data_IF_198375156763
#
_entry.id   IF_198375156763
#
_cell.length_a   1.000
_cell.length_b   1.000
_cell.length_c   1.000
_cell.angle_alpha   90.00
_cell.angle_beta   90.00
_cell.angle_gamma   90.00
#
_symmetry.space_group_name_H-M   'P 1'
#
loop_
_entity.id
_entity.type
_entity.pdbx_description
1 polymer ?
#
# COMPACT_ATOMS: atom_id res chain seq x y z
N UNK A 1 18.74 -11.96 -13.59
CA UNK A 1 19.50 -12.50 -12.15
C UNK A 1 19.07 -11.92 -10.87
N UNK A 2 18.79 -12.15 -9.67
CA UNK A 2 18.07 -11.23 -8.76
C UNK A 2 19.33 -11.59 -7.59
N UNK A 3 19.54 -10.63 -6.95
CA UNK A 3 20.54 -10.75 -5.78
C UNK A 3 19.75 -9.51 -4.88
N UNK A 4 20.17 -10.64 -3.56
CA UNK A 4 19.80 -9.65 -2.19
C UNK A 4 21.10 -9.23 -1.88
N UNK A 5 20.85 -7.65 -1.77
CA UNK A 5 21.43 -6.84 -1.01
C UNK A 5 21.25 -6.27 0.73
N UNK A 6 20.28 -6.83 0.78
CA UNK A 6 19.75 -6.57 2.85
C UNK A 6 18.23 -6.33 3.02
N UNK A 7 18.52 -6.19 4.34
CA UNK A 7 16.85 -5.67 4.46
C UNK A 7 16.95 -4.13 4.40
N UNK A 8 15.98 -3.96 4.07
CA UNK A 8 15.49 -2.43 4.62
C UNK A 8 14.69 -2.55 5.46
N UNK A 9 13.49 -2.98 5.55
CA UNK A 9 12.31 -3.23 6.80
C UNK A 9 12.13 -4.57 7.49
N UNK A 10 12.31 -4.51 8.50
CA UNK A 10 11.63 -5.73 9.37
C UNK A 10 9.89 -5.25 9.86
N UNK A 11 9.09 -5.60 9.87
CA UNK A 11 7.94 -5.70 10.18
C UNK A 11 7.13 -6.78 11.51
N UNK A 12 6.00 -6.38 11.86
CA UNK A 12 5.24 -7.41 12.40
C UNK A 12 4.46 -7.79 10.91
N UNK A 13 4.25 -7.95 10.08
CA UNK A 13 3.29 -8.47 9.14
C UNK A 13 4.20 -9.35 7.78
N UNK A 14 5.35 -8.47 7.77
CA UNK A 14 6.09 -8.46 6.71
C UNK A 14 7.27 -7.76 6.39
N UNK A 15 8.88 -8.34 6.19
CA UNK A 15 9.98 -8.23 6.11
C UNK A 15 9.99 -7.57 4.61
N UNK A 16 10.38 -6.37 4.30
CA UNK A 16 11.05 -6.05 3.17
C UNK A 16 12.73 -5.92 2.86
N UNK A 17 12.97 -6.14 1.75
CA UNK A 17 14.50 -6.52 1.50
C UNK A 17 14.85 -5.79 -0.27
N UNK A 18 16.29 -5.38 0.41
CA UNK A 18 16.35 -4.41 -1.02
C UNK A 18 17.01 -5.74 -2.22
N UNK A 19 16.70 -5.38 -3.37
CA UNK A 19 16.85 -7.00 -4.65
C UNK A 19 17.75 -5.60 -5.65
N UNK A 20 18.91 -6.44 -6.00
CA UNK A 20 19.27 -5.67 -7.16
C UNK A 20 18.88 -6.76 -8.43
N UNK A 21 17.96 -6.21 -9.67
CA UNK A 21 18.17 -7.02 -10.52
C UNK A 21 18.81 -6.67 -12.20
N UNK A 22 19.78 -7.56 -12.46
CA UNK A 22 20.46 -7.47 -13.38
C UNK A 22 20.17 -8.09 -14.15
N UNK A 23 20.17 -8.03 -15.84
CA UNK A 23 20.16 -8.70 -17.00
C UNK A 23 21.32 -9.70 -16.67
N UNK A 24 21.17 -10.92 -16.90
CA UNK A 24 22.43 -11.86 -17.38
C UNK A 24 23.15 -11.15 -18.51
N UNK A 25 24.52 -11.29 -18.86
CA UNK A 25 25.29 -10.76 -19.50
C UNK A 25 25.93 -9.38 -19.53
N UNK A 26 24.57 -8.41 -19.03
CA UNK A 26 25.05 -7.44 -19.15
C UNK A 26 25.19 -6.55 -17.81
N UNK A 27 26.30 -6.25 -17.33
CA UNK A 27 26.64 -5.45 -15.86
C UNK A 27 25.97 -3.99 -15.74
N UNK A 28 25.83 -3.60 -16.91
CA UNK A 28 25.33 -2.19 -16.71
C UNK A 28 24.13 -2.09 -17.03
N UNK A 29 22.63 -2.98 -17.00
CA UNK A 29 21.60 -2.70 -17.10
C UNK A 29 21.23 -3.72 -15.61
N UNK A 30 20.99 -2.85 -14.78
CA UNK A 30 20.70 -3.44 -13.40
C UNK A 30 19.58 -2.31 -12.99
N UNK A 31 18.88 -2.72 -11.83
CA UNK A 31 17.28 -1.95 -11.30
C UNK A 31 17.86 -2.27 -9.76
N UNK A 32 17.08 -1.13 -8.97
CA UNK A 32 16.85 -1.69 -7.45
C UNK A 32 15.41 -1.73 -7.39
N UNK A 33 15.13 -3.04 -6.34
CA UNK A 33 14.16 -3.27 -6.05
C UNK A 33 13.43 -4.19 -4.68
N UNK A 34 11.92 -3.63 -4.14
CA UNK A 34 11.58 -3.54 -2.72
C UNK A 34 11.23 -4.95 -3.19
N UNK A 35 11.68 -6.64 -1.89
CA UNK A 35 11.05 -7.80 -2.67
C UNK A 35 10.22 -7.41 -0.62
N UNK A 36 8.66 -6.99 -0.88
CA UNK A 36 7.89 -7.35 0.67
C UNK A 36 7.48 -9.12 0.69
N UNK A 37 7.76 -9.29 1.84
CA UNK A 37 7.56 -11.10 2.31
C UNK A 37 7.14 -11.16 3.33
N UNK A 38 5.71 -11.60 3.30
CA UNK A 38 4.86 -12.06 4.17
C UNK A 38 5.66 -12.93 5.42
N UNK A 39 5.62 -13.15 6.91
CA UNK A 39 5.49 -14.36 7.50
C UNK A 39 4.05 -14.84 7.52
N UNK A 40 4.12 -16.71 7.75
CA UNK A 40 3.64 -17.14 7.87
C UNK A 40 2.59 -17.14 8.74
N UNK A 41 2.80 -16.69 10.43
CA UNK A 41 1.92 -16.61 11.74
C UNK A 41 0.89 -15.86 11.21
N UNK A 42 0.64 -14.75 10.35
CA UNK A 42 -0.43 -14.10 10.24
C UNK A 42 -1.67 -14.85 9.38
N UNK A 43 -1.72 -15.86 9.58
CA UNK A 43 -2.77 -16.21 8.81
C UNK A 43 -4.26 -16.79 9.94
N UNK A 44 -3.79 -15.72 10.84
CA UNK A 44 -4.60 -15.83 12.35
C UNK A 44 -4.08 -14.60 13.05
N UNK A 45 -3.63 -12.85 12.63
CA UNK A 45 -4.05 -11.70 13.07
C UNK A 45 -4.82 -10.89 11.94
N UNK A 46 -4.99 -11.59 10.78
CA UNK A 46 -5.96 -11.02 9.82
C UNK A 46 -7.06 -11.71 10.02
N UNK A 47 -7.30 -12.68 10.83
CA UNK A 47 -8.49 -13.42 10.96
C UNK A 47 -9.52 -12.68 12.07
N UNK A 48 -8.88 -12.01 12.69
CA UNK A 48 -9.43 -10.74 13.94
C UNK A 48 -9.74 -9.18 13.05
N UNK A 49 -9.26 -9.24 11.75
CA UNK A 49 -9.30 -8.28 11.23
C UNK A 49 -10.74 -7.98 9.96
N UNK A 50 -11.61 -8.69 10.50
CA UNK A 50 -12.84 -8.95 9.51
C UNK A 50 -13.87 -7.69 8.88
N UNK A 51 -13.55 -6.36 9.78
CA UNK A 51 -13.62 -5.19 8.69
C UNK A 51 -12.83 -5.31 7.67
N UNK A 52 -11.64 -5.41 7.40
CA UNK A 52 -11.12 -5.14 5.73
C UNK A 52 -11.22 -6.20 4.69
N UNK A 53 -11.83 -7.60 4.97
CA UNK A 53 -12.64 -8.55 4.23
C UNK A 53 -14.11 -8.77 4.22
N UNK A 54 -14.77 -8.34 5.11
CA UNK A 54 -16.03 -8.37 4.85
C UNK A 54 -16.74 -8.29 3.68
N UNK A 55 -16.07 -7.23 2.70
CA UNK A 55 -16.72 -6.94 1.14
C UNK A 55 -15.86 -7.96 0.17
N UNK A 56 -14.88 -8.28 0.80
CA UNK A 56 -13.83 -9.08 -0.12
C UNK A 56 -14.57 -10.43 -0.73
N UNK A 57 -15.73 -10.37 -1.20
CA UNK A 57 -16.21 -11.93 -1.22
C UNK A 57 -15.66 -12.62 -2.18
N UNK A 58 -14.75 -13.32 -2.45
CA UNK A 58 -14.13 -14.28 -3.35
C UNK A 58 -14.97 -14.69 -4.15
N UNK A 59 -14.52 -14.86 -5.75
CA UNK A 59 -15.19 -15.06 -6.64
C UNK A 59 -14.85 -16.17 -6.67
N UNK A 60 -14.49 -17.48 -6.38
CA UNK A 60 -13.95 -18.53 -6.59
C UNK A 60 -14.81 -19.40 -5.66
N UNK A 61 -15.38 -20.44 -5.92
CA UNK A 61 -15.85 -21.34 -5.19
C UNK A 61 -14.95 -22.66 -4.88
N UNK A 62 -14.12 -22.63 -5.65
CA UNK A 62 -12.58 -23.75 -5.37
C UNK A 62 -11.89 -23.31 -4.51
N UNK A 63 -11.14 -22.43 -4.14
CA UNK A 63 -10.32 -21.72 -3.44
C UNK A 63 -11.10 -21.66 -1.61
N UNK A 64 -12.92 -21.51 -1.90
CA UNK A 64 -13.01 -21.56 -0.68
C UNK A 64 -13.03 -22.97 0.06
N UNK A 65 -12.97 -24.38 -1.07
CA UNK A 65 -13.13 -25.20 -0.64
C UNK A 65 -12.09 -26.10 -0.43
N UNK A 66 -10.65 -25.42 -0.80
CA UNK A 66 -9.14 -25.26 -0.49
C UNK A 66 -8.78 -25.43 0.71
N UNK A 67 -9.41 -24.16 1.06
CA UNK A 67 -9.19 -23.39 2.89
C UNK A 67 -9.95 -24.47 3.69
N UNK A 68 -11.41 -25.06 3.28
CA UNK A 68 -11.88 -25.74 4.09
C UNK A 68 -10.87 -27.19 4.68
N UNK A 69 -10.14 -27.31 3.59
CA UNK A 69 -9.02 -29.05 4.09
C UNK A 69 -8.21 -28.80 5.24
N UNK A 70 -7.43 -27.65 5.11
CA UNK A 70 -6.47 -27.34 6.51
C UNK A 70 -4.80 -28.57 5.92
N UNK A 71 -5.23 -28.75 4.64
CA UNK A 71 -3.58 -29.34 4.47
C UNK A 71 -2.69 -28.63 4.59
N UNK A 72 -1.59 -28.68 4.72
CA UNK A 72 -0.25 -28.21 4.20
C UNK A 72 -0.29 -27.28 2.93
N UNK A 73 -0.96 -27.92 1.98
CA UNK A 73 -0.85 -27.52 0.28
C UNK A 73 -2.00 -26.13 0.44
N UNK A 74 -3.38 -26.55 1.70
CA UNK A 74 -4.21 -25.11 1.61
C UNK A 74 -3.59 -24.24 2.75
N UNK A 75 -3.08 -24.36 3.65
CA UNK A 75 -2.30 -23.39 4.11
C UNK A 75 -0.78 -22.56 3.73
N UNK A 76 -0.62 -23.04 2.27
CA UNK A 76 0.24 -22.36 1.37
C UNK A 76 -0.51 -21.65 0.37
N UNK A 77 -1.37 -22.13 -0.09
CA UNK A 77 -2.49 -21.25 -0.85
C UNK A 77 -2.83 -20.53 -0.29
N UNK A 78 -3.58 -20.23 1.26
CA UNK A 78 -3.89 -19.39 1.77
C UNK A 78 -2.93 -18.45 1.99
N UNK A 79 -1.82 -18.54 2.36
CA UNK A 79 -0.83 -17.82 2.57
C UNK A 79 -0.30 -16.86 1.36
N UNK A 80 -0.43 -17.24 0.48
CA UNK A 80 0.07 -16.45 -0.72
C UNK A 80 -1.25 -15.81 -1.44
N UNK A 81 -2.39 -16.35 -0.86
CA UNK A 81 -3.66 -15.17 -1.22
C UNK A 81 -3.41 -13.54 -0.30
N UNK A 82 -2.45 -13.36 -0.11
CA UNK A 82 -2.50 -11.88 0.44
C UNK A 82 -1.76 -11.18 -0.23
N UNK A 83 -0.15 -11.65 -0.72
CA UNK A 83 0.50 -11.53 -1.50
C UNK A 83 -0.20 -10.90 -2.80
N UNK A 84 -0.97 -11.62 -3.54
CA UNK A 84 -1.66 -11.80 -4.86
C UNK A 84 -2.86 -10.49 -4.63
N UNK A 85 -3.47 -10.32 -3.60
CA UNK A 85 -4.25 -9.51 -3.69
C UNK A 85 -3.57 -8.07 -3.42
N UNK A 86 -2.74 -7.92 -2.32
CA UNK A 86 -1.76 -6.78 -2.21
C UNK A 86 -1.16 -6.19 -4.28
N UNK A 87 -0.94 -7.18 -4.46
CA UNK A 87 -0.65 -7.51 -5.77
C UNK A 87 -1.29 -6.69 -6.76
N UNK A 88 -2.49 -7.34 -6.78
CA UNK A 88 -3.83 -6.56 -7.50
C UNK A 88 -4.26 -5.64 -7.24
N UNK A 89 -4.03 -5.38 -6.24
CA UNK A 89 -4.26 -3.65 -5.70
C UNK A 89 -3.07 -2.90 -6.17
N UNK A 90 -1.98 -3.22 -5.77
CA UNK A 90 -0.61 -2.42 -6.32
C UNK A 90 -0.59 -1.94 -8.13
N UNK A 91 -1.83 -3.12 -8.56
CA UNK A 91 -1.59 -3.36 -10.08
C UNK A 91 -2.37 -2.34 -10.47
N UNK A 92 -4.03 -2.24 -10.25
CA UNK A 92 -4.56 -1.52 -9.90
C UNK A 92 -4.53 0.03 -9.95
N UNK A 93 -4.14 0.17 -9.24
CA UNK A 93 -3.81 1.84 -8.74
C UNK A 93 -2.54 2.35 -9.21
N UNK A 94 -1.40 2.01 -9.77
CA UNK A 94 -0.92 2.06 -10.37
C UNK A 94 -1.20 2.25 -12.14
N UNK A 95 -2.20 1.44 -12.22
CA UNK A 95 -2.82 1.35 -13.96
C UNK A 95 -3.25 2.65 -13.88
N UNK A 96 -4.07 2.94 -12.86
CA UNK A 96 -4.87 3.70 -12.77
C UNK A 96 -4.13 5.46 -12.45
N UNK A 97 -2.73 5.73 -12.65
CA UNK A 97 -1.67 6.36 -12.81
C UNK A 97 -1.73 6.89 -11.10
N UNK A 98 -2.25 5.90 -10.19
CA UNK A 98 -1.74 6.51 -8.71
C UNK A 98 0.21 6.71 -8.25
N UNK A 99 0.57 7.58 -7.54
CA UNK A 99 1.73 7.28 -7.44
C UNK A 99 2.01 6.52 -6.26
N UNK A 100 1.93 5.05 -6.58
CA UNK A 100 2.20 4.03 -5.81
C UNK A 100 3.76 3.50 -6.94
N UNK A 101 4.23 2.54 -5.68
CA UNK A 101 5.68 1.87 -6.62
C UNK A 101 5.34 0.88 -7.55
N UNK A 102 5.92 0.78 -8.92
CA UNK A 102 5.51 -0.09 -9.90
C UNK A 102 5.58 -1.80 -9.62
N UNK A 103 4.68 -2.50 -9.49
CA UNK A 103 3.56 -3.57 -9.41
C UNK A 103 5.02 -4.90 -10.43
N UNK A 104 6.32 -5.69 -9.64
CA UNK A 104 6.47 -6.13 -11.09
C UNK A 104 6.52 -7.22 -10.56
N UNK A 105 6.59 -8.13 -9.71
CA UNK A 105 6.13 -9.72 -9.88
C UNK A 105 5.18 -9.86 -8.55
N UNK A 106 4.44 -10.87 -8.60
CA UNK A 106 4.32 -12.06 -7.21
C UNK A 106 4.58 -12.99 -7.22
N UNK A 107 5.37 -13.94 -6.41
CA UNK A 107 5.61 -15.31 -5.95
C UNK A 107 5.25 -15.61 -5.06
N UNK A 108 4.53 -16.68 -4.59
CA UNK A 108 4.03 -17.10 -3.56
C UNK A 108 3.28 -16.14 -2.13
N UNK A 109 4.44 -15.73 -1.53
CA UNK A 109 4.20 -14.80 -0.29
C UNK A 109 4.84 -13.60 -0.21
N UNK A 110 5.82 -13.41 -1.47
CA UNK A 110 6.76 -12.33 -1.61
C UNK A 110 6.15 -11.73 -3.20
N UNK A 111 5.90 -10.02 -2.72
CA UNK A 111 5.87 -9.23 -3.81
C UNK A 111 7.16 -8.56 -3.81
N UNK A 112 7.56 -8.44 -5.12
CA UNK A 112 8.43 -7.31 -5.99
C UNK A 112 7.58 -6.46 -6.49
N UNK A 113 8.22 -5.04 -6.46
CA UNK A 113 8.57 -3.89 -6.43
C UNK A 113 9.05 -3.07 -6.64
N UNK A 114 9.18 -1.25 -7.71
CA UNK A 114 9.97 -0.52 -7.60
C UNK A 114 10.31 0.23 -6.37
N UNK A 115 11.78 0.17 -6.05
CA UNK A 115 12.18 0.62 -4.84
C UNK A 115 12.03 2.45 -5.15
N UNK A 116 11.92 2.76 -4.18
CA UNK A 116 11.80 3.85 -4.13
C UNK A 116 12.68 4.67 -3.10
N UNK A 117 13.72 4.91 -3.40
CA UNK A 117 14.76 5.77 -2.85
C UNK A 117 16.30 5.96 -3.69
N UNK A 118 17.62 6.46 -2.86
CA UNK A 118 18.83 6.82 -3.50
C UNK A 118 19.45 5.89 -3.70
N UNK A 119 20.41 5.29 -4.38
CA UNK A 119 21.30 4.03 -3.98
C UNK A 119 20.12 3.41 -3.20
N UNK A 120 21.19 3.06 -2.08
CA UNK A 120 20.72 1.66 -1.44
C UNK A 120 19.73 2.48 -0.14
N UNK A 121 19.23 3.27 -0.24
CA UNK A 121 18.69 4.28 0.94
C UNK A 121 17.84 4.51 0.57
N UNK A 122 16.35 3.91 1.20
CA UNK A 122 15.03 4.17 0.77
C UNK A 122 14.59 5.66 1.25
N UNK A 123 13.80 5.88 0.55
CA UNK A 123 12.99 6.96 0.86
C UNK A 123 12.84 7.27 2.08
N UNK A 124 12.90 8.36 2.49
CA UNK A 124 12.38 8.78 3.65
C UNK A 124 10.37 8.53 3.75
N UNK A 125 9.69 8.21 5.13
CA UNK A 125 8.28 8.39 5.32
C UNK A 125 8.18 9.88 5.64
N UNK A 126 7.00 10.22 4.89
CA UNK A 126 5.98 11.33 5.39
C UNK A 126 6.33 11.96 7.32
N UNK A 127 6.31 10.69 8.28
CA UNK A 127 6.24 10.59 9.15
C UNK A 127 7.53 11.07 9.90
N UNK A 128 8.93 10.80 8.84
CA UNK A 128 10.49 11.11 9.00
C UNK A 128 10.77 12.16 7.90
N UNK A 129 9.78 13.50 7.47
CA UNK A 129 10.31 14.28 6.61
C UNK A 129 10.35 15.48 7.98
N UNK A 130 11.37 16.29 7.43
CA UNK A 130 11.15 17.66 8.52
C UNK A 130 10.41 18.97 7.82
N UNK A 131 9.78 19.37 8.63
CA UNK A 131 8.99 20.27 7.70
C UNK A 131 9.34 21.49 7.27
N UNK A 132 10.82 22.39 7.19
CA UNK A 132 11.61 23.09 7.05
C UNK A 132 12.38 22.51 5.65
N UNK A 133 12.02 21.31 4.92
CA UNK A 133 13.73 20.54 4.21
C UNK A 133 11.95 20.27 3.09
N UNK A 134 10.74 20.54 3.40
CA UNK A 134 9.99 20.39 2.10
C UNK A 134 8.79 21.50 1.69
N UNK A 135 8.09 21.80 1.28
CA UNK A 135 6.85 22.22 1.27
C UNK A 135 5.53 21.65 1.21
N UNK A 136 5.47 21.59 2.57
CA UNK A 136 4.05 20.85 3.04
C UNK A 136 2.69 21.14 1.99
N UNK A 137 2.54 22.16 2.23
CA UNK A 137 1.01 22.58 1.10
C UNK A 137 1.27 21.67 -0.13
N UNK A 138 2.49 21.77 -0.89
CA UNK A 138 2.39 20.88 -2.26
C UNK A 138 2.49 19.51 -1.43
N UNK A 139 2.82 19.03 -0.18
CA UNK A 139 2.73 17.49 -0.07
C UNK A 139 1.09 17.10 0.24
N UNK A 140 0.73 18.07 1.13
CA UNK A 140 -0.53 18.09 1.14
C UNK A 140 -1.53 17.83 0.10
N UNK A 141 -1.46 18.91 -0.91
CA UNK A 141 -2.10 19.17 -2.44
C UNK A 141 -1.79 17.55 -2.73
N UNK A 142 -0.53 16.79 -3.01
CA UNK A 142 -0.84 15.61 -3.61
C UNK A 142 -1.20 14.53 -3.00
N UNK A 143 -1.18 14.48 -1.66
CA UNK A 143 -1.85 13.52 -1.02
C UNK A 143 -3.46 13.76 -1.31
N UNK A 144 -4.42 14.92 -1.20
CA UNK A 144 -5.56 15.05 -1.46
C UNK A 144 -5.96 14.58 -2.83
N UNK A 145 -4.49 14.64 -4.00
CA UNK A 145 -5.25 14.37 -5.09
C UNK A 145 -4.85 12.59 -5.24
N UNK A 146 -4.38 11.93 -5.18
CA UNK A 146 -4.43 10.96 -4.39
C UNK A 146 -5.40 10.19 -3.71
N UNK A 147 -5.76 10.83 -2.84
CA UNK A 147 -7.27 10.14 -2.05
C UNK A 147 -7.84 10.55 -3.13
N UNK A 148 -8.03 11.28 -3.92
CA UNK A 148 -9.06 11.90 -5.27
C UNK A 148 -9.29 10.81 -5.97
N UNK A 149 -8.00 10.15 -6.17
CA UNK A 149 -8.21 9.25 -7.15
C UNK A 149 -8.24 7.86 -6.93
N UNK A 150 -8.16 7.53 -5.11
CA UNK A 150 -8.55 6.34 -5.19
C UNK A 150 -9.80 6.43 -4.99
N UNK A 151 -10.59 7.88 -4.44
CA UNK A 151 -11.85 7.42 -3.83
C UNK A 151 -12.76 7.67 -5.01
N UNK A 152 -12.34 7.95 -6.59
CA UNK A 152 -12.84 7.86 -7.66
C UNK A 152 -12.90 6.45 -8.37
N UNK A 153 -11.40 5.80 -8.31
CA UNK A 153 -11.89 4.45 -8.31
C UNK A 153 -12.97 3.68 -7.40
N UNK A 154 -13.43 3.88 -6.19
CA UNK A 154 -14.40 3.19 -5.39
C UNK A 154 -13.60 2.79 -4.50
N UNK A 155 -12.01 3.47 -4.01
CA UNK A 155 -11.82 2.66 -2.77
C UNK A 155 -10.68 3.76 -1.28
N UNK A 156 -11.09 3.43 -0.32
CA UNK A 156 -10.72 4.05 0.35
C UNK A 156 -8.97 3.32 0.65
N UNK A 157 -8.05 3.41 1.44
CA UNK A 157 -6.96 3.12 1.56
C UNK A 157 -7.22 2.22 3.38
N UNK A 158 -7.87 2.85 3.97
CA UNK A 158 -8.46 2.37 5.12
C UNK A 158 -7.62 2.70 6.51
N UNK A 159 -6.42 2.89 6.21
CA UNK A 159 -5.23 3.42 7.25
C UNK A 159 -4.08 4.04 6.40
N UNK A 160 -4.63 5.41 5.74
CA UNK A 160 -3.64 5.93 5.59
C UNK A 160 -3.05 6.88 6.96
N UNK A 161 -1.63 7.12 6.57
CA UNK A 161 -1.11 8.06 7.31
C UNK A 161 0.37 8.25 7.12
N UNK A 162 0.93 9.23 7.80
CA UNK A 162 2.34 9.68 7.35
C UNK A 162 3.42 8.29 7.64
N UNK A 163 2.66 7.39 7.96
CA UNK A 163 3.49 6.23 7.96
C UNK A 163 3.83 5.08 6.69
N UNK A 164 2.63 5.46 5.54
CA UNK A 164 2.47 4.78 4.75
C UNK A 164 2.64 5.82 3.36
N UNK A 165 3.33 6.95 3.34
CA UNK A 165 3.46 7.64 2.42
C UNK A 165 4.99 8.49 2.75
N UNK A 166 5.57 7.61 1.66
CA UNK A 166 7.14 7.68 1.27
C UNK A 166 7.07 9.28 0.43
N UNK A 167 8.39 10.00 0.92
CA UNK A 167 8.71 11.53 -0.03
C UNK A 167 10.19 11.71 -0.44
N UNK A 168 10.29 11.14 -1.85
CA UNK A 168 10.83 11.43 -2.84
C UNK A 168 11.38 12.55 -3.73
N UNK A 169 12.40 13.05 -3.92
CA UNK A 169 12.73 14.29 -4.74
C UNK A 169 10.62 14.93 -4.79
N UNK A 170 10.78 15.59 -3.97
CA UNK A 170 9.61 16.26 -3.49
C UNK A 170 8.14 15.82 -3.91
N UNK A 171 8.22 14.03 -4.15
CA UNK A 171 6.76 13.18 -4.70
C UNK A 171 6.99 12.82 -3.50
N UNK A 172 5.70 12.26 -3.51
CA UNK A 172 4.41 11.32 -2.76
C UNK A 172 4.03 10.30 -3.81
N UNK A 173 4.65 9.16 -2.79
CA UNK A 173 4.44 7.89 -3.31
C UNK A 173 3.86 7.12 -1.84
N UNK A 174 2.15 6.24 -2.36
CA UNK A 174 1.85 5.58 -1.21
C UNK A 174 1.89 4.38 -1.54
N UNK A 175 2.06 3.78 -0.41
CA UNK A 175 2.70 2.37 0.25
C UNK A 175 2.08 1.52 0.86
N UNK A 176 1.70 -0.09 0.94
CA UNK A 176 0.76 -0.57 1.92
C UNK A 176 -0.14 -0.67 1.66
N UNK A 177 -0.42 -1.39 0.70
CA UNK A 177 -1.77 -1.75 -0.25
C UNK A 177 -2.69 -2.28 0.03
N UNK A 178 -2.03 -3.66 1.11
CA UNK A 178 -3.34 -4.52 1.34
C UNK A 178 -4.26 -4.46 2.16
N UNK A 179 -4.49 -3.22 2.68
CA UNK A 179 -5.75 -2.60 3.40
C UNK A 179 -6.66 -1.90 2.15
N UNK A 180 -6.74 -1.87 0.93
CA UNK A 180 -7.52 -0.80 0.20
C UNK A 180 -8.91 -1.67 0.66
N UNK A 181 -9.93 -0.84 1.12
CA UNK A 181 -11.44 -1.05 1.12
C UNK A 181 -12.31 -0.71 -0.16
N UNK A 182 -12.83 -1.62 -0.49
CA UNK A 182 -14.39 -0.49 -1.31
C UNK A 182 -15.23 0.25 -0.43
N UNK A 183 -15.24 1.26 -0.87
CA UNK A 183 -16.05 2.26 -0.13
C UNK A 183 -17.77 2.06 -0.32
N UNK A 184 -18.12 1.53 -1.48
CA UNK A 184 -19.33 1.08 -1.55
C UNK A 184 -19.66 -0.46 -0.83
N UNK A 185 -19.20 -1.49 -1.33
CA UNK A 185 -19.53 -2.96 -1.28
C UNK A 185 -18.43 -3.27 0.67
N UNK A 186 -18.24 -2.18 1.09
CA UNK A 186 -17.84 -2.30 2.59
C UNK A 186 -18.71 -1.86 3.72
N UNK A 187 -19.30 -2.19 4.45
CA UNK A 187 -20.14 -1.49 5.43
C UNK A 187 -19.44 -0.24 5.96
N UNK A 188 -18.16 -0.53 5.92
CA UNK A 188 -17.68 0.43 6.88
C UNK A 188 -16.03 1.42 6.36
N UNK A 189 -16.49 1.56 4.71
CA UNK A 189 -15.77 1.67 3.66
C UNK A 189 -15.57 3.69 3.79
N UNK A 190 -17.05 4.12 3.77
CA UNK A 190 -17.11 5.52 4.36
C UNK A 190 -16.74 6.23 5.12
N UNK A 191 -16.61 5.44 6.10
CA UNK A 191 -15.97 5.59 7.50
C UNK A 191 -14.16 5.43 7.84
N UNK A 192 -13.90 4.27 7.07
CA UNK A 192 -12.56 4.18 6.82
C UNK A 192 -12.01 5.23 5.69
N UNK A 193 -12.77 6.00 4.77
CA UNK A 193 -12.16 6.75 4.00
C UNK A 193 -12.35 8.48 4.96
N UNK A 194 -13.27 8.26 5.68
CA UNK A 194 -13.45 9.65 6.59
C UNK A 194 -12.17 9.46 7.34
N UNK A 195 -11.62 8.25 8.30
CA UNK A 195 -10.77 8.33 9.12
C UNK A 195 -9.29 8.81 8.17
N UNK A 196 -9.49 8.35 6.89
CA UNK A 196 -8.02 8.73 6.56
C UNK A 196 -7.92 10.27 6.23
N UNK A 197 -9.09 11.02 6.04
CA UNK A 197 -8.52 11.99 5.77
C UNK A 197 -8.52 12.96 7.16
N UNK A 198 -9.02 12.10 8.09
CA UNK A 198 -9.15 12.71 9.68
C UNK A 198 -7.20 12.54 10.00
N UNK A 199 -6.61 11.42 9.89
CA UNK A 199 -5.15 10.92 10.13
C UNK A 199 -4.14 11.84 9.10
N UNK A 200 -4.51 12.24 7.89
CA UNK A 200 -3.72 12.93 7.32
C UNK A 200 -3.75 14.45 7.60
N UNK A 201 -5.04 15.13 8.13
CA UNK A 201 -5.56 16.92 8.32
C UNK A 201 -4.77 16.80 9.31
N UNK A 202 -5.11 15.65 11.07
CA UNK A 202 -4.25 16.02 12.19
C UNK A 202 -2.71 16.03 12.13
N UNK A 203 -2.22 15.00 10.98
CA UNK A 203 -0.76 14.66 10.70
C UNK A 203 0.12 16.72 10.42
N UNK A 204 -0.79 17.46 9.13
CA UNK A 204 -0.44 18.46 8.50
C UNK A 204 -0.53 19.51 9.81
N UNK A 205 -1.79 19.26 10.19
CA UNK A 205 -2.28 20.49 11.58
C UNK A 205 -1.32 20.18 12.96
N UNK A 206 -0.83 19.21 12.88
CA UNK A 206 0.44 19.58 14.04
C UNK A 206 1.65 19.91 13.64
N UNK A 207 1.81 20.01 12.28
CA UNK A 207 3.20 21.16 11.78
C UNK A 207 2.77 22.39 11.23
N UNK A 208 1.83 22.80 12.24
CA UNK A 208 0.71 24.28 11.98
C UNK A 208 0.43 25.00 10.04
N UNK A 209 -0.15 23.56 9.60
CA UNK A 209 -0.84 23.34 8.60
C UNK A 209 -2.03 23.00 8.84
N UNK A 210 -3.10 23.66 9.09
CA UNK A 210 -4.18 23.16 9.11
C UNK A 210 -5.03 23.24 8.35
N UNK A 211 -6.25 21.80 7.89
CA UNK A 211 -6.84 21.68 6.87
C UNK A 211 -7.74 21.17 7.62
N UNK A 212 -9.57 21.29 6.90
CA UNK A 212 -10.43 20.64 7.17
C UNK A 212 -10.66 19.32 6.89
N UNK A 213 -10.79 17.75 7.70
CA UNK A 213 -10.95 16.66 7.41
C UNK A 213 -12.33 16.28 6.60
N UNK A 214 -13.43 16.87 6.94
CA UNK A 214 -14.74 17.09 6.45
C UNK A 214 -15.02 17.85 5.26
N UNK A 215 -14.55 18.96 4.71
CA UNK A 215 -14.05 19.80 3.69
C UNK A 215 -13.34 18.15 2.43
N UNK A 216 -12.03 18.10 3.07
CA UNK A 216 -11.30 16.72 2.44
C UNK A 216 -12.73 15.70 2.04
N UNK A 217 -12.92 15.24 2.77
CA UNK A 217 -14.05 14.18 3.19
C UNK A 217 -15.16 14.57 1.81
N UNK A 218 -15.41 15.67 1.91
CA UNK A 218 -16.72 16.20 0.95
C UNK A 218 -16.56 15.94 -0.34
N UNK A 219 -14.97 16.62 -0.76
CA UNK A 219 -14.07 16.56 -1.92
C UNK A 219 -14.34 15.19 -2.23
N UNK A 220 -13.92 14.19 -1.46
CA UNK A 220 -13.48 12.86 -1.39
C UNK A 220 -14.74 12.32 -2.44
N UNK A 221 -16.03 12.70 -1.47
CA UNK A 221 -17.10 12.08 -1.90
C UNK A 221 -18.03 12.24 -2.99
N UNK A 222 -17.34 13.60 -3.52
CA UNK A 222 -17.76 14.25 -5.16
C UNK A 222 -17.16 13.61 -6.12
N UNK A 223 -15.72 13.12 -6.34
CA UNK A 223 -14.96 12.48 -6.91
C UNK A 223 -15.67 10.89 -7.05
N UNK A 224 -15.98 10.54 -5.86
CA UNK A 224 -16.55 8.76 -5.96
C UNK A 224 -17.52 8.88 -6.41
N UNK A 225 -18.19 9.92 -6.48
CA UNK A 225 -20.00 9.88 -7.24
C UNK A 225 -20.02 10.75 -8.61
N UNK A 226 -18.99 11.29 -9.03
CA UNK A 226 -19.16 12.09 -9.97
C UNK A 226 -18.31 11.21 -11.98
#
# INVERSE_FOLDING_TARGET
>A
MDTELGILKTGKEADVFLIERAVPGDATQRTLLAAKRYRDSDHRSFQRSSTYTEGRRTRNTRDTRALAKKSAHGREVAAAQWSFAEFAALSRMHELGAPVPYPVQVSGTEILMEFVGDGRTAAPRLAQVRADAVDLADLFAQIADIMRLFAGAGFAHGDLSAYNLLVHDGRVRVIDLPQIVDTVANPQGLDLLHRDCVNICDWFGRRRLERDPEELFGDLLAASFG
#
